data_IF_504651922955
#
_entry.id   IF_504651922955
#
_cell.length_a   1.000
_cell.length_b   1.000
_cell.length_c   1.000
_cell.angle_alpha   90.00
_cell.angle_beta   90.00
_cell.angle_gamma   90.00
#
_symmetry.space_group_name_H-M   'P 1'
#
loop_
_entity.id
_entity.type
_entity.pdbx_description
1 polymer ?
#
# COMPACT_ATOMS: atom_id res chain seq x y z
N UNK A 1 2.72 2.13 19.62
CA UNK A 1 4.08 1.99 19.33
C UNK A 1 4.33 3.38 18.48
N UNK A 2 3.66 3.64 17.46
CA UNK A 2 3.91 4.50 16.61
C UNK A 2 4.43 6.23 17.33
N UNK A 3 3.00 6.27 18.30
CA UNK A 3 3.66 7.69 18.78
C UNK A 3 4.96 7.26 19.89
N UNK A 4 5.61 6.58 20.03
CA UNK A 4 6.72 6.55 20.85
C UNK A 4 7.63 6.19 20.42
N UNK A 5 7.59 5.82 18.85
CA UNK A 5 8.83 6.10 17.81
C UNK A 5 8.90 7.33 17.45
N UNK A 6 7.85 8.11 17.38
CA UNK A 6 7.95 10.00 16.49
C UNK A 6 8.21 10.59 17.40
N UNK A 7 8.01 10.20 18.83
CA UNK A 7 8.79 11.10 20.48
C UNK A 7 10.12 10.88 20.40
N UNK A 8 10.99 9.80 20.40
CA UNK A 8 12.27 9.19 19.75
C UNK A 8 12.53 9.68 18.82
N UNK A 9 12.23 10.12 17.26
CA UNK A 9 12.62 10.34 16.14
C UNK A 9 12.79 11.82 16.32
N UNK A 10 11.63 12.93 17.46
CA UNK A 10 12.17 14.04 16.93
C UNK A 10 12.72 14.68 18.40
N UNK A 11 12.81 13.67 19.36
CA UNK A 11 13.11 14.29 20.52
C UNK A 11 14.61 13.34 21.19
N UNK A 12 15.21 12.05 20.29
CA UNK A 12 16.35 11.66 20.49
C UNK A 12 17.56 12.70 21.34
N UNK A 13 18.05 13.26 20.67
CA UNK A 13 19.05 14.19 21.05
C UNK A 13 18.98 15.06 21.87
N UNK A 14 17.69 15.47 22.54
CA UNK A 14 17.51 16.27 23.59
C UNK A 14 17.41 14.88 24.65
N UNK A 15 16.56 14.00 24.94
CA UNK A 15 16.76 12.89 25.50
C UNK A 15 18.05 12.39 25.67
N UNK A 16 18.83 12.47 25.01
CA UNK A 16 20.27 11.80 25.03
C UNK A 16 21.48 12.98 25.91
N UNK A 17 21.15 14.43 25.34
CA UNK A 17 21.93 15.30 26.37
C UNK A 17 21.16 15.25 27.52
N UNK A 18 19.82 15.02 27.91
CA UNK A 18 19.71 15.28 29.06
C UNK A 18 19.56 13.98 30.27
N UNK A 19 19.82 12.51 29.29
CA UNK A 19 20.75 11.32 30.00
C UNK A 19 21.92 11.52 30.08
N UNK A 20 22.63 12.73 29.88
CA UNK A 20 24.31 12.66 30.07
C UNK A 20 24.39 13.22 30.97
N UNK A 21 23.55 14.19 31.11
CA UNK A 21 23.38 15.71 32.06
C UNK A 21 22.35 14.81 34.01
N UNK A 22 22.26 13.63 33.24
CA UNK A 22 21.45 12.99 34.24
C UNK A 22 22.55 11.60 34.81
N UNK A 23 23.49 11.52 34.05
CA UNK A 23 24.24 10.30 34.61
C UNK A 23 25.46 11.21 35.20
N UNK A 24 25.93 12.33 34.78
CA UNK A 24 26.99 13.11 35.63
C UNK A 24 26.32 13.22 36.97
N UNK A 25 24.95 13.94 36.78
CA UNK A 25 24.16 14.31 38.45
C UNK A 25 24.25 13.04 38.69
N UNK A 26 23.60 11.87 38.93
CA UNK A 26 23.84 10.48 39.22
C UNK A 26 25.09 10.45 40.07
N UNK A 27 25.86 10.47 38.95
CA UNK A 27 27.75 10.21 39.41
C UNK A 27 27.88 10.51 41.09
N UNK A 28 27.55 12.41 40.58
CA UNK A 28 27.82 13.15 41.84
C UNK A 28 27.21 12.67 43.13
N UNK A 29 26.35 13.02 42.62
CA UNK A 29 25.27 11.82 44.36
C UNK A 29 25.88 10.87 44.48
N UNK A 30 26.26 9.80 43.73
CA UNK A 30 26.48 8.62 44.64
C UNK A 30 28.03 8.23 45.20
N UNK A 31 28.61 9.31 44.45
CA UNK A 31 30.48 10.05 44.56
C UNK A 31 30.12 10.51 45.93
N UNK A 32 29.60 11.90 46.24
CA UNK A 32 29.27 12.69 47.40
C UNK A 32 28.72 12.29 48.41
N UNK A 33 28.21 11.43 48.56
CA UNK A 33 28.10 10.58 49.82
C UNK A 33 29.15 10.03 50.83
N UNK A 34 30.43 10.47 50.61
CA UNK A 34 31.47 10.39 51.54
C UNK A 34 32.37 11.90 52.06
N UNK A 35 31.77 12.93 51.08
CA UNK A 35 32.15 14.26 51.87
C UNK A 35 31.34 15.45 51.40
N UNK A 36 30.86 16.31 52.82
CA UNK A 36 30.62 17.35 52.70
C UNK A 36 30.94 18.61 52.15
N UNK A 37 30.37 18.77 51.10
CA UNK A 37 30.63 20.38 50.67
C UNK A 37 29.45 20.40 48.71
N UNK A 38 28.53 21.37 49.58
CA UNK A 38 27.85 21.82 48.05
C UNK A 38 27.29 20.93 47.28
N UNK A 39 25.62 21.07 47.39
CA UNK A 39 24.72 20.71 46.86
C UNK A 39 25.11 20.49 45.15
N UNK A 40 25.11 19.05 44.65
CA UNK A 40 25.52 18.98 43.17
C UNK A 40 24.48 19.64 41.89
N UNK A 41 23.24 20.19 42.66
CA UNK A 41 21.83 20.79 41.86
C UNK A 41 22.26 22.49 41.62
N UNK A 42 23.37 22.87 42.49
CA UNK A 42 23.71 24.68 42.40
C UNK A 42 24.85 24.56 41.24
N UNK A 43 25.19 23.58 41.04
CA UNK A 43 25.90 23.40 39.39
C UNK A 43 25.65 23.86 38.25
N UNK A 44 24.47 22.87 37.93
CA UNK A 44 23.85 22.57 36.90
C UNK A 44 23.00 23.50 36.66
N UNK A 45 23.34 24.94 35.02
CA UNK A 45 22.22 25.48 34.99
C UNK A 45 20.94 25.57 34.34
N UNK A 46 20.81 23.53 33.48
CA UNK A 46 20.53 23.68 32.45
C UNK A 46 19.17 22.59 32.34
N UNK A 47 19.11 21.93 33.55
CA UNK A 47 18.48 20.65 33.68
C UNK A 47 18.14 20.67 35.12
N UNK A 48 17.42 19.86 35.54
CA UNK A 48 16.63 19.35 37.00
C UNK A 48 16.29 18.10 37.31
N UNK A 49 16.26 17.29 38.58
CA UNK A 49 15.32 16.53 38.68
C UNK A 49 13.64 17.01 39.68
N UNK A 50 12.69 16.57 39.07
CA UNK A 50 11.52 16.91 39.64
C UNK A 50 10.73 15.80 40.15
N UNK A 51 9.75 15.83 41.47
CA UNK A 51 8.57 14.70 41.56
C UNK A 51 7.50 15.81 41.18
N UNK A 52 6.58 14.44 40.82
CA UNK A 52 5.09 14.97 40.45
C UNK A 52 4.47 14.65 41.79
N UNK A 53 3.81 15.95 42.04
CA UNK A 53 2.96 15.62 43.74
C UNK A 53 1.82 15.35 43.64
N UNK A 54 1.32 14.81 42.35
CA UNK A 54 0.25 13.87 42.33
C UNK A 54 0.65 12.33 41.88
N UNK A 55 1.39 12.21 41.06
CA UNK A 55 1.27 10.79 40.49
C UNK A 55 3.05 10.28 41.30
N UNK A 56 3.63 11.01 42.06
CA UNK A 56 4.81 10.42 42.72
C UNK A 56 5.89 10.48 41.59
N UNK A 57 5.67 10.41 40.37
CA UNK A 57 6.76 9.58 39.58
C UNK A 57 7.82 10.81 39.54
N UNK A 58 8.99 10.60 38.94
CA UNK A 58 10.43 11.55 39.47
C UNK A 58 10.82 11.49 38.00
N UNK A 59 10.79 12.96 37.28
CA UNK A 59 11.53 13.49 36.06
C UNK A 59 12.92 14.48 36.12
N UNK A 60 13.63 13.95 35.04
CA UNK A 60 14.65 14.58 34.66
C UNK A 60 14.37 16.14 33.45
N UNK A 61 14.16 17.24 33.56
CA UNK A 61 13.31 18.22 32.76
C UNK A 61 14.37 19.60 32.40
N UNK A 62 14.51 20.63 31.64
CA UNK A 62 15.53 21.48 31.25
C UNK A 62 14.52 22.72 32.42
N UNK A 63 15.63 22.87 32.89
CA UNK A 63 14.68 24.46 33.85
C UNK A 63 13.73 25.21 33.46
N UNK A 64 13.90 25.53 31.95
CA UNK A 64 13.00 26.52 31.61
C UNK A 64 11.27 26.26 31.07
N UNK A 65 10.91 24.99 31.80
CA UNK A 65 9.31 24.30 31.83
C UNK A 65 9.60 23.55 33.07
N UNK A 66 9.08 24.24 34.38
CA UNK A 66 8.07 23.24 35.00
C UNK A 66 6.75 23.99 35.20
N UNK A 67 5.76 23.36 34.45
CA UNK A 67 4.36 23.45 34.47
C UNK A 67 3.73 22.75 35.59
N UNK A 68 3.19 23.21 36.35
CA UNK A 68 2.13 22.67 37.38
C UNK A 68 2.63 21.73 38.33
N UNK A 69 2.17 20.98 38.97
CA UNK A 69 2.61 20.02 39.97
C UNK A 69 3.96 19.26 40.25
N UNK A 70 4.94 20.23 39.49
CA UNK A 70 6.47 19.28 39.50
C UNK A 70 6.95 20.16 40.61
N UNK A 71 7.54 19.58 41.73
CA UNK A 71 8.52 19.90 42.86
C UNK A 71 9.82 19.79 42.24
N UNK A 72 11.07 20.42 42.71
CA UNK A 72 12.66 20.04 42.54
C UNK A 72 12.71 19.09 43.42
N UNK A 73 13.74 18.53 43.30
CA UNK A 73 14.05 17.59 44.38
C UNK A 73 15.77 17.79 44.51
N UNK A 74 16.14 18.40 45.72
CA UNK A 74 17.12 18.20 46.24
C UNK A 74 18.21 17.35 46.81
N UNK A 75 19.33 17.66 46.57
CA UNK A 75 20.37 16.11 46.82
C UNK A 75 19.92 15.66 48.34
N UNK A 76 19.39 16.40 49.49
CA UNK A 76 19.21 16.01 50.33
C UNK A 76 18.45 14.97 50.82
N UNK A 77 17.37 15.61 49.50
CA UNK A 77 15.97 14.52 49.86
C UNK A 77 15.77 13.20 49.31
N UNK A 78 16.97 13.18 48.34
CA UNK A 78 17.33 12.20 47.44
C UNK A 78 17.91 11.10 48.24
N UNK A 79 19.21 11.73 49.40
CA UNK A 79 20.26 10.83 49.45
C UNK A 79 19.49 9.99 51.16
N UNK A 80 18.77 10.61 51.81
CA UNK A 80 17.48 10.20 52.80
C UNK A 80 16.63 8.67 51.61
N UNK A 81 15.83 9.22 50.70
CA UNK A 81 15.60 8.37 49.96
C UNK A 81 16.46 7.06 50.03
N UNK A 82 17.58 6.91 49.85
CA UNK A 82 18.48 6.23 49.03
C UNK A 82 18.86 5.65 50.15
N UNK A 83 19.39 6.18 51.52
CA UNK A 83 19.66 5.17 52.84
C UNK A 83 18.44 3.97 53.08
N UNK A 84 17.34 4.04 52.39
CA UNK A 84 16.24 2.96 53.14
C UNK A 84 16.23 2.20 51.94
N UNK A 85 16.72 2.53 50.62
CA UNK A 85 16.93 1.98 49.39
C UNK A 85 18.04 1.46 48.87
N UNK A 86 18.02 -0.14 49.57
CA UNK A 86 19.31 -1.03 48.59
C UNK A 86 19.85 -0.33 47.71
N UNK A 87 20.96 -1.37 47.16
CA UNK A 87 21.17 -0.77 46.06
C UNK A 87 20.30 -1.21 44.38
N UNK A 88 19.93 -2.61 44.83
CA UNK A 88 19.08 -2.94 43.67
C UNK A 88 17.73 -1.88 43.43
N UNK A 89 17.15 -1.07 44.66
CA UNK A 89 16.43 -0.03 44.86
C UNK A 89 16.75 0.71 44.49
N UNK A 90 17.81 1.60 44.28
CA UNK A 90 18.68 2.59 43.36
C UNK A 90 18.84 2.90 42.25
N UNK A 91 19.05 1.52 41.28
CA UNK A 91 19.03 1.63 40.37
C UNK A 91 17.57 1.54 39.66
N UNK A 92 17.22 0.65 40.32
CA UNK A 92 15.45 0.89 40.01
C UNK A 92 14.79 2.35 39.54
N UNK A 93 15.48 2.92 40.73
CA UNK A 93 14.99 4.40 40.60
C UNK A 93 15.33 4.99 39.37
N UNK A 94 16.92 5.15 39.52
CA UNK A 94 16.97 5.82 38.66
C UNK A 94 16.81 5.38 37.04
N UNK A 95 16.27 4.29 36.60
CA UNK A 95 15.65 3.60 35.84
C UNK A 95 14.46 4.05 35.71
N UNK A 96 13.19 4.30 36.48
CA UNK A 96 11.65 4.70 36.22
C UNK A 96 12.18 6.44 36.28
N UNK A 97 13.18 7.22 36.48
CA UNK A 97 13.16 8.58 36.03
C UNK A 97 12.19 8.51 34.59
N UNK A 98 11.91 9.76 34.49
CA UNK A 98 11.28 10.35 32.52
C UNK A 98 12.34 11.63 32.88
N UNK A 99 13.17 11.35 31.61
CA UNK A 99 13.70 12.33 30.37
C UNK A 99 12.23 13.21 29.96
N UNK A 100 12.33 14.66 30.26
CA UNK A 100 11.48 15.36 29.55
C UNK A 100 9.94 15.02 30.07
N UNK A 101 9.94 14.03 31.59
CA UNK A 101 8.72 13.83 31.52
C UNK A 101 8.39 12.09 30.94
N UNK A 102 8.45 12.20 29.47
CA UNK A 102 7.78 11.49 28.19
C UNK A 102 8.48 9.84 28.82
N UNK A 103 9.71 9.96 28.57
CA UNK A 103 10.03 8.79 28.43
C UNK A 103 10.99 8.04 29.56
N UNK A 104 11.08 6.61 30.32
CA UNK A 104 12.21 6.47 30.83
C UNK A 104 13.17 5.97 30.88
N UNK A 105 14.39 6.42 31.91
CA UNK A 105 15.56 6.30 31.59
C UNK A 105 15.96 5.12 30.95
N UNK A 106 15.38 3.94 31.63
CA UNK A 106 15.30 2.50 31.24
C UNK A 106 14.96 2.35 29.64
N UNK A 107 14.07 2.55 29.24
CA UNK A 107 13.49 2.72 27.96
C UNK A 107 14.94 3.35 27.06
N UNK A 108 14.98 4.98 27.45
CA UNK A 108 15.89 5.08 26.83
C UNK A 108 17.46 4.78 26.39
N UNK A 109 17.77 3.92 27.56
CA UNK A 109 18.75 3.02 27.55
C UNK A 109 19.12 2.19 26.53
N UNK A 110 17.86 1.62 26.76
CA UNK A 110 17.48 0.16 25.61
C UNK A 110 17.59 0.69 24.62
N UNK A 111 16.76 1.73 23.98
CA UNK A 111 16.75 2.35 22.37
C UNK A 111 18.38 2.95 21.96
N UNK A 112 19.24 3.54 23.10
CA UNK A 112 20.76 3.91 23.08
C UNK A 112 21.09 2.60 22.24
N UNK A 113 21.50 1.78 23.36
CA UNK A 113 22.14 0.53 23.34
C UNK A 113 21.60 -0.36 21.71
N UNK A 114 20.68 -0.02 21.43
CA UNK A 114 20.57 -0.86 20.28
C UNK A 114 20.57 0.26 18.94
N UNK A 115 21.23 1.35 19.00
CA UNK A 115 21.39 2.35 17.94
C UNK A 115 22.95 2.36 18.29
N UNK A 116 23.30 2.44 19.49
CA UNK A 116 24.90 2.02 19.06
C UNK A 116 25.48 0.52 18.67
N UNK A 117 24.34 -0.08 19.03
CA UNK A 117 24.66 -1.28 18.52
C UNK A 117 24.70 -1.18 16.29
N UNK A 118 23.40 -0.75 15.97
CA UNK A 118 23.63 -0.91 14.54
C UNK A 118 24.49 0.02 14.33
N UNK A 119 24.78 1.44 14.64
CA UNK A 119 26.07 2.35 14.54
C UNK A 119 27.23 1.70 14.51
N UNK A 120 27.62 1.14 14.96
CA UNK A 120 28.81 -0.07 15.04
C UNK A 120 28.79 -1.47 13.67
N UNK A 121 27.81 -1.92 13.72
CA UNK A 121 27.61 -2.57 13.01
C UNK A 121 27.68 -2.13 11.58
N UNK A 122 26.62 -0.99 11.31
CA UNK A 122 27.29 -0.38 10.09
C UNK A 122 28.29 0.40 9.50
N UNK A 123 28.67 0.90 10.91
CA UNK A 123 30.48 1.57 10.48
C UNK A 123 31.55 1.16 10.04
N UNK A 124 31.33 -0.41 10.33
CA UNK A 124 32.07 -1.78 10.03
C UNK A 124 32.35 -1.80 8.52
N UNK A 125 30.95 -1.55 8.02
CA UNK A 125 31.07 -1.55 6.36
C UNK A 125 30.96 -0.33 5.73
N UNK A 126 31.44 -0.64 4.05
CA UNK A 126 31.72 0.53 2.98
C UNK A 126 30.32 1.47 2.97
N UNK A 127 30.35 2.94 3.37
CA UNK A 127 29.69 3.63 3.52
C UNK A 127 28.45 3.93 2.47
N UNK A 128 28.97 3.47 1.56
CA UNK A 128 27.98 3.26 -0.16
C UNK A 128 27.78 1.86 -0.52
N UNK A 129 27.80 0.93 0.54
CA UNK A 129 27.59 -0.57 0.69
C UNK A 129 25.90 -0.22 0.23
N UNK A 130 25.11 -1.32 -0.47
CA UNK A 130 23.62 -1.67 -0.31
C UNK A 130 22.88 -1.62 1.03
N UNK A 131 23.87 -2.45 2.10
CA UNK A 131 23.78 -3.14 3.27
C UNK A 131 23.56 -1.28 4.42
N UNK A 132 24.52 -0.52 3.93
CA UNK A 132 24.06 0.54 5.27
C UNK A 132 23.21 1.19 4.39
N UNK A 133 23.26 1.75 2.79
CA UNK A 133 21.98 2.53 1.97
C UNK A 133 20.65 1.92 1.98
N UNK A 134 20.83 1.06 2.46
CA UNK A 134 18.90 0.38 2.27
C UNK A 134 18.45 0.89 3.61
N UNK A 135 19.47 0.91 4.85
CA UNK A 135 18.86 1.45 6.20
C UNK A 135 18.67 3.28 6.01
N UNK A 136 18.71 3.88 5.28
CA UNK A 136 18.77 5.12 5.20
C UNK A 136 17.33 5.32 4.24
N UNK A 137 16.37 5.85 5.27
CA UNK A 137 14.98 6.09 4.74
C UNK A 137 15.15 6.85 3.04
N UNK A 138 15.91 7.78 2.95
CA UNK A 138 15.78 8.70 1.76
C UNK A 138 16.17 7.70 0.65
N UNK A 139 17.33 7.09 0.82
CA UNK A 139 17.64 6.20 -0.23
C UNK A 139 16.61 5.13 -0.51
N UNK A 140 16.09 4.47 0.37
CA UNK A 140 14.67 3.15 0.17
C UNK A 140 13.35 4.01 -0.69
N UNK A 141 13.42 5.37 -0.16
CA UNK A 141 11.79 6.06 -0.69
C UNK A 141 12.63 6.64 -2.39
N UNK A 142 13.63 7.11 -2.49
CA UNK A 142 14.57 7.18 -3.73
C UNK A 142 14.23 5.70 -4.68
N UNK A 143 15.10 4.96 -4.27
CA UNK A 143 14.81 3.41 -4.93
C UNK A 143 13.80 3.01 -4.98
N UNK A 144 12.72 3.32 -4.42
CA UNK A 144 11.03 2.72 -4.68
C UNK A 144 10.13 3.87 -5.32
N UNK A 145 11.06 5.15 -5.55
CA UNK A 145 10.48 5.89 -6.82
C UNK A 145 10.84 5.41 -8.28
N UNK A 146 12.26 5.63 -7.95
CA UNK A 146 12.53 5.09 -9.42
C UNK A 146 12.22 4.03 -10.02
N UNK A 147 12.38 3.01 -9.22
CA UNK A 147 11.35 1.43 -9.60
C UNK A 147 9.71 1.39 -9.95
N UNK A 148 9.29 2.62 -9.41
CA UNK A 148 7.66 2.61 -9.38
C UNK A 148 7.81 3.58 -10.96
N UNK A 149 8.72 4.38 -11.23
CA UNK A 149 8.65 5.15 -12.71
C UNK A 149 9.41 4.28 -13.91
N UNK A 150 10.11 3.21 -13.45
CA UNK A 150 10.48 2.28 -14.84
C UNK A 150 9.55 1.34 -14.20
N UNK A 151 8.44 0.73 -13.77
CA UNK A 151 7.87 -0.29 -13.78
C UNK A 151 6.76 0.40 -14.62
N UNK A 152 6.09 1.63 -14.71
CA UNK A 152 5.07 2.30 -15.02
C UNK A 152 5.70 2.12 -16.45
N UNK A 153 7.20 2.35 -16.90
CA UNK A 153 7.24 2.36 -18.69
C UNK A 153 7.24 0.55 -19.15
N UNK A 154 7.74 -0.55 -18.21
CA UNK A 154 7.41 -1.38 -18.47
C UNK A 154 5.89 -1.50 -18.75
N UNK A 155 4.82 -0.85 -18.35
CA UNK A 155 3.56 -0.81 -17.89
C UNK A 155 2.96 -0.12 -19.87
N UNK A 156 3.92 0.25 -20.16
CA UNK A 156 3.35 0.87 -21.15
C UNK A 156 3.27 2.71 -21.12
N UNK A 157 3.71 3.40 -20.20
CA UNK A 157 3.95 4.29 -20.17
C UNK A 157 4.87 5.46 -20.69
N UNK A 158 5.05 5.95 -21.60
CA UNK A 158 6.19 6.94 -22.44
C UNK A 158 6.41 8.15 -22.01
N UNK A 159 5.24 8.71 -20.74
CA UNK A 159 5.43 10.07 -20.81
C UNK A 159 6.53 10.34 -19.24
N UNK A 160 6.95 11.79 -19.49
CA UNK A 160 8.05 11.59 -18.05
C UNK A 160 7.02 11.37 -16.83
N UNK A 161 7.58 10.92 -15.62
CA UNK A 161 7.26 10.72 -14.48
C UNK A 161 8.44 10.78 -13.49
N UNK A 162 7.67 12.20 -12.69
CA UNK A 162 8.59 12.50 -11.77
C UNK A 162 9.00 12.11 -10.41
N UNK A 163 9.99 11.77 -9.29
CA UNK A 163 10.21 11.02 -8.34
C UNK A 163 9.53 11.56 -7.24
N UNK A 164 8.53 12.37 -7.26
CA UNK A 164 8.21 12.85 -6.03
C UNK A 164 7.41 12.09 -5.02
N UNK A 165 7.38 12.69 -3.55
CA UNK A 165 6.96 11.89 -2.58
C UNK A 165 5.02 11.77 -2.49
N UNK A 166 4.59 12.74 -3.62
CA UNK A 166 3.48 12.56 -4.18
C UNK A 166 2.98 11.76 -5.14
N UNK A 167 3.38 10.91 -5.69
CA UNK A 167 3.91 10.25 -6.75
C UNK A 167 2.64 8.81 -6.49
N UNK A 168 2.29 8.49 -5.70
CA UNK A 168 1.30 6.95 -5.40
C UNK A 168 0.01 7.77 -5.23
N UNK A 169 -0.37 9.39 -5.21
CA UNK A 169 -1.11 9.89 -4.57
C UNK A 169 -2.08 10.76 -6.37
N UNK A 170 -0.82 10.25 -7.48
CA UNK A 170 -1.11 11.02 -8.99
C UNK A 170 -0.75 12.26 -9.27
N UNK A 171 -0.19 12.46 -8.56
CA UNK A 171 0.86 13.34 -9.33
C UNK A 171 1.76 13.73 -10.81
N UNK A 172 1.29 12.81 -11.05
CA UNK A 172 2.05 12.39 -12.65
C UNK A 172 0.85 12.25 -13.44
N UNK A 173 1.41 12.96 -14.37
CA UNK A 173 -0.15 13.24 -15.70
C UNK A 173 0.62 12.16 -16.72
N UNK A 174 -0.75 11.08 -17.06
CA UNK A 174 -0.13 10.37 -18.19
C UNK A 174 -2.01 10.38 -18.72
N UNK A 175 -1.29 10.01 -20.42
CA UNK A 175 -3.04 10.16 -20.96
C UNK A 175 -3.36 8.97 -20.50
N UNK A 176 -4.64 8.46 -21.03
CA UNK A 176 -5.57 8.15 -21.19
C UNK A 176 -5.57 6.42 -21.66
N UNK A 177 -4.66 6.85 -22.39
CA UNK A 177 -4.24 5.41 -23.32
C UNK A 177 -3.36 4.91 -22.45
N UNK A 178 -2.79 5.19 -21.77
CA UNK A 178 -1.28 4.40 -21.15
C UNK A 178 -1.96 3.94 -19.48
N UNK A 179 -2.99 4.94 -18.73
CA UNK A 179 -3.45 4.39 -18.22
C UNK A 179 -3.98 3.36 -18.26
N UNK A 180 -5.38 3.38 -19.44
CA UNK A 180 -6.17 2.21 -19.80
C UNK A 180 -4.91 0.58 -20.23
N UNK A 181 -3.94 0.62 -20.62
CA UNK A 181 -2.85 -0.10 -20.82
C UNK A 181 -2.51 -0.76 -19.64
N UNK A 182 -1.86 0.62 -19.01
CA UNK A 182 -1.45 0.02 -17.18
C UNK A 182 -2.24 -0.87 -16.71
N UNK A 183 -3.59 -0.82 -16.92
CA UNK A 183 -4.89 -1.63 -16.44
C UNK A 183 -4.76 -2.99 -16.74
N UNK A 184 -4.92 -2.97 -18.27
CA UNK A 184 -4.64 -4.13 -18.80
C UNK A 184 -3.36 -4.59 -17.97
N UNK A 185 -2.07 -4.76 -17.82
CA UNK A 185 -0.67 -5.15 -17.44
C UNK A 185 -1.10 -5.51 -15.98
N UNK A 186 -1.71 -4.91 -15.51
CA UNK A 186 -2.12 -4.94 -13.56
C UNK A 186 -3.39 -6.22 -13.02
N UNK A 187 -3.99 -6.20 -14.30
CA UNK A 187 -4.90 -7.42 -14.72
C UNK A 187 -4.43 -8.86 -15.23
N UNK A 188 -3.59 -8.65 -16.26
CA UNK A 188 -2.99 -9.75 -17.16
C UNK A 188 -1.94 -10.44 -16.82
N UNK A 189 -0.94 -9.39 -16.26
CA UNK A 189 0.69 -9.73 -16.27
C UNK A 189 1.31 -9.41 -17.26
N UNK A 190 0.40 -8.73 -18.40
CA UNK A 190 1.29 -8.61 -19.48
C UNK A 190 0.51 -7.41 -19.73
N UNK A 191 1.62 -6.42 -20.89
CA UNK A 191 1.12 -5.71 -21.79
C UNK A 191 0.80 -5.80 -23.28
N UNK A 192 0.39 -5.34 -23.94
CA UNK A 192 0.12 -5.83 -25.26
C UNK A 192 0.89 -4.29 -26.26
N UNK A 193 1.29 -4.39 -26.92
CA UNK A 193 1.54 -3.15 -27.79
C UNK A 193 1.45 -4.31 -29.19
N UNK A 194 1.36 -3.22 -30.38
CA UNK A 194 1.28 -3.54 -31.95
C UNK A 194 2.81 -2.65 -32.34
N UNK A 195 3.35 -3.81 -32.94
CA UNK A 195 4.99 -2.92 -33.86
C UNK A 195 5.68 -4.59 -34.26
N UNK A 196 6.60 -4.11 -34.73
CA UNK A 196 7.47 -5.14 -35.28
C UNK A 196 8.45 -5.77 -34.16
N UNK A 197 8.36 -7.66 -34.22
CA UNK A 197 9.28 -7.64 -33.31
C UNK A 197 10.89 -7.40 -33.18
N UNK A 198 11.27 -6.96 -31.83
CA UNK A 198 12.33 -6.57 -31.35
C UNK A 198 12.54 -5.38 -31.62
N UNK A 199 11.81 -4.31 -31.79
CA UNK A 199 11.95 -2.96 -32.07
C UNK A 199 10.78 -2.24 -31.22
N UNK A 200 10.75 -3.12 -29.85
CA UNK A 200 9.88 -3.18 -28.62
C UNK A 200 9.66 -1.35 -27.95
N UNK A 201 11.14 -0.79 -28.23
CA UNK A 201 11.38 0.34 -27.17
C UNK A 201 10.42 1.61 -27.83
N UNK A 202 10.25 1.71 -29.27
CA UNK A 202 9.75 2.84 -30.40
C UNK A 202 8.57 2.36 -31.01
N UNK A 203 8.00 1.25 -31.46
CA UNK A 203 7.20 1.17 -32.34
C UNK A 203 5.73 0.91 -31.83
N UNK A 204 5.23 1.43 -30.88
CA UNK A 204 4.23 0.99 -30.26
C UNK A 204 2.91 1.79 -30.80
N UNK A 205 2.53 1.32 -31.99
CA UNK A 205 1.26 1.53 -33.22
C UNK A 205 0.45 1.73 -32.17
N UNK A 206 -0.53 2.30 -31.88
CA UNK A 206 -1.55 2.09 -31.76
C UNK A 206 -2.88 1.45 -32.68
N UNK A 207 -2.90 0.64 -32.12
CA UNK A 207 -3.96 -0.71 -33.27
C UNK A 207 -5.39 -0.08 -33.63
N UNK A 208 -5.45 1.00 -33.86
CA UNK A 208 -6.67 1.38 -34.96
C UNK A 208 -6.96 1.39 -35.96
N UNK A 209 -5.82 0.61 -36.99
CA UNK A 209 -5.60 0.13 -37.97
C UNK A 209 -5.25 -1.17 -38.26
N UNK A 210 -6.46 -1.79 -38.46
CA UNK A 210 -6.62 -3.47 -38.56
C UNK A 210 -5.73 -3.55 -39.94
N UNK A 211 -5.93 -3.10 -40.98
CA UNK A 211 -4.92 -3.48 -42.15
C UNK A 211 -4.89 -1.99 -43.31
N UNK A 212 -4.17 -1.84 -44.03
CA UNK A 212 -3.44 -1.34 -44.97
C UNK A 212 -3.61 -1.97 -46.32
N UNK A 213 -4.40 -1.81 -47.19
CA UNK A 213 -4.38 -3.00 -48.79
C UNK A 213 -3.82 -1.97 -49.49
N UNK A 214 -3.23 -2.00 -50.74
CA UNK A 214 -3.22 -1.55 -51.94
C UNK A 214 -4.77 -1.78 -53.15
N UNK A 215 -4.86 -1.07 -53.95
CA UNK A 215 -5.70 -1.36 -55.05
C UNK A 215 -5.61 -2.90 -55.29
N UNK A 216 -5.00 -3.42 -55.66
CA UNK A 216 -4.63 -4.78 -56.16
C UNK A 216 -4.84 -5.80 -55.27
N UNK A 217 -5.13 -5.22 -54.06
CA UNK A 217 -4.91 -6.41 -52.51
C UNK A 217 -3.68 -6.79 -51.99
N UNK A 218 -2.91 -6.00 -52.04
CA UNK A 218 -1.69 -6.53 -51.90
C UNK A 218 -1.59 -5.74 -50.07
N UNK A 219 -1.45 -6.39 -49.12
CA UNK A 219 -0.97 -6.17 -47.79
C UNK A 219 -0.01 -4.96 -47.72
N UNK A 220 0.01 -4.09 -47.05
CA UNK A 220 1.13 -2.84 -46.67
C UNK A 220 1.35 -2.58 -45.76
N UNK A 221 0.15 -3.11 -44.50
CA UNK A 221 0.67 -2.75 -43.24
C UNK A 221 -0.49 -4.34 -42.33
N UNK A 222 -0.19 -4.50 -41.70
CA UNK A 222 -1.01 -5.02 -40.62
C UNK A 222 -0.74 -5.13 -39.15
N UNK A 223 -0.76 -4.49 -37.86
CA UNK A 223 -0.57 -4.37 -37.03
C UNK A 223 0.00 -5.62 -36.05
N UNK A 224 1.28 -6.53 -35.71
CA UNK A 224 1.38 -7.54 -34.97
C UNK A 224 1.12 -6.98 -33.70
N UNK A 225 0.33 -8.18 -32.78
CA UNK A 225 0.79 -7.77 -31.38
C UNK A 225 1.77 -8.37 -30.73
N UNK A 226 2.36 -7.48 -30.13
CA UNK A 226 3.49 -8.14 -28.92
C UNK A 226 3.42 -8.08 -27.79
N UNK A 227 3.14 -9.19 -27.16
CA UNK A 227 2.77 -9.52 -25.88
C UNK A 227 4.22 -9.62 -24.81
N UNK A 228 4.07 -8.58 -23.86
CA UNK A 228 5.42 -8.36 -22.81
C UNK A 228 4.99 -8.81 -21.34
N UNK A 229 5.61 -9.88 -20.94
CA UNK A 229 4.86 -10.07 -19.58
C UNK A 229 5.97 -9.44 -18.05
N UNK A 230 4.71 -8.47 -17.42
CA UNK A 230 5.42 -7.68 -16.55
C UNK A 230 5.47 -8.40 -15.15
N UNK A 231 4.37 -8.90 -14.91
CA UNK A 231 4.25 -9.52 -13.09
C UNK A 231 4.22 -11.16 -13.41
N UNK A 232 4.53 -11.66 -12.21
CA UNK A 232 4.55 -13.17 -12.37
C UNK A 232 3.16 -13.39 -12.01
N UNK A 233 2.69 -14.47 -12.39
CA UNK A 233 1.22 -15.19 -11.54
C UNK A 233 0.45 -15.10 -10.36
N UNK A 234 1.80 -14.65 -8.95
CA UNK A 234 1.07 -14.60 -8.29
C UNK A 234 0.83 -12.67 -7.85
N UNK A 235 1.61 -12.29 -8.13
CA UNK A 235 1.62 -10.53 -8.32
C UNK A 235 -0.28 -10.61 -8.73
N UNK A 236 -0.10 -10.95 -10.15
CA UNK A 236 -1.29 -10.77 -11.10
C UNK A 236 -2.26 -11.34 -10.41
N UNK A 237 -2.25 -12.41 -10.08
CA UNK A 237 -3.58 -13.12 -8.78
C UNK A 237 -4.17 -12.27 -7.31
N UNK A 238 -3.24 -11.38 -6.83
CA UNK A 238 -3.03 -10.26 -5.76
C UNK A 238 -3.47 -9.21 -6.27
N UNK A 239 -3.55 -8.63 -6.69
CA UNK A 239 -3.57 -7.23 -7.59
C UNK A 239 -5.11 -7.64 -8.46
N UNK A 240 -5.28 -8.74 -8.93
CA UNK A 240 -6.47 -8.89 -9.54
C UNK A 240 -7.64 -9.16 -8.65
N UNK A 241 -7.21 -9.36 -7.26
CA UNK A 241 -7.91 -9.97 -6.15
C UNK A 241 -8.59 -8.31 -5.67
N UNK A 242 -7.18 -7.21 -5.40
CA UNK A 242 -7.45 -6.08 -5.06
C UNK A 242 -8.41 -5.26 -5.85
N UNK A 243 -8.25 -5.54 -6.91
CA UNK A 243 -9.23 -4.37 -7.81
C UNK A 243 -10.78 -4.99 -7.95
N UNK A 244 -10.71 -6.40 -8.20
CA UNK A 244 -11.82 -6.84 -7.89
C UNK A 244 -12.72 -6.32 -6.96
N UNK A 245 -12.15 -6.78 -5.44
CA UNK A 245 -12.51 -5.91 -4.15
C UNK A 245 -12.78 -4.24 -4.36
N UNK A 246 -12.24 -3.13 -4.85
CA UNK A 246 -12.62 -1.97 -4.87
C UNK A 246 -13.90 -2.50 -5.79
N UNK A 247 -13.94 -2.89 -6.10
CA UNK A 247 -16.00 -3.16 -7.29
C UNK A 247 -16.65 -3.54 -6.36
N UNK A 248 -16.43 -4.77 -5.85
CA UNK A 248 -17.18 -5.59 -4.56
C UNK A 248 -17.39 -4.52 -3.10
N UNK A 249 -16.85 -3.76 -2.65
CA UNK A 249 -17.24 -3.67 -1.65
C UNK A 249 -16.33 -1.98 -1.41
N UNK A 250 -15.29 -1.33 -2.48
CA UNK A 250 -15.60 -0.21 -2.70
C UNK A 250 -16.08 0.88 -3.02
N UNK A 251 -15.38 1.28 -3.72
CA UNK A 251 -15.56 3.13 -4.11
C UNK A 251 -16.50 2.37 -5.81
N UNK A 252 -16.03 1.54 -6.33
CA UNK A 252 -16.45 0.76 -7.61
C UNK A 252 -18.01 0.07 -7.02
N UNK A 253 -18.23 0.17 -6.54
CA UNK A 253 -19.30 -0.86 -6.00
C UNK A 253 -20.69 -0.80 -7.21
N UNK A 254 -20.69 0.38 -7.37
CA UNK A 254 -21.90 0.51 -8.54
C UNK A 254 -22.26 0.40 -10.13
N UNK A 255 -20.52 -0.34 -10.21
CA UNK A 255 -20.18 -1.22 -11.47
C UNK A 255 -21.18 -2.83 -11.15
N UNK A 256 -20.93 -3.16 -9.94
CA UNK A 256 -21.28 -4.53 -9.69
C UNK A 256 -23.10 -4.36 -9.92
N UNK A 257 -23.36 -3.42 -9.92
CA UNK A 257 -25.10 -3.23 -9.76
C UNK A 257 -25.55 -2.98 -11.45
N UNK A 258 -24.59 -2.36 -12.00
CA UNK A 258 -24.94 -1.72 -13.29
C UNK A 258 -24.38 -2.39 -14.62
N UNK A 259 -23.65 -3.51 -14.43
CA UNK A 259 -23.12 -3.92 -15.02
C UNK A 259 -23.76 -5.70 -15.67
N UNK A 260 -25.03 -6.12 -16.51
CA UNK A 260 -25.64 -7.00 -16.27
C UNK A 260 -25.49 -8.00 -17.59
N UNK A 261 -25.52 -9.36 -17.45
CA UNK A 261 -25.94 -10.06 -18.59
C UNK A 261 -27.51 -9.94 -19.10
N UNK A 262 -27.76 -9.60 -20.45
CA UNK A 262 -28.99 -9.25 -20.62
C UNK A 262 -29.15 -10.02 -21.73
N UNK A 263 -30.75 -10.80 -21.94
CA UNK A 263 -30.99 -11.43 -22.92
C UNK A 263 -30.33 -10.61 -24.44
N UNK A 264 -30.31 -11.37 -25.57
CA UNK A 264 -30.67 -10.69 -26.82
C UNK A 264 -31.63 -9.90 -27.38
N UNK A 265 -31.46 -9.29 -28.23
CA UNK A 265 -32.84 -8.97 -29.06
C UNK A 265 -33.43 -9.92 -29.65
N UNK A 266 -33.07 -11.23 -29.67
CA UNK A 266 -33.88 -12.13 -30.51
C UNK A 266 -34.40 -13.40 -29.32
N UNK A 267 -34.16 -12.90 -27.75
CA UNK A 267 -34.26 -13.94 -26.64
C UNK A 267 -33.48 -14.71 -26.58
N UNK A 268 -32.33 -14.93 -27.63
CA UNK A 268 -31.33 -15.82 -26.91
C UNK A 268 -30.56 -15.48 -25.76
N UNK A 269 -30.17 -16.27 -24.62
CA UNK A 269 -29.12 -15.78 -23.67
C UNK A 269 -30.63 -15.86 -22.14
N UNK A 270 -32.04 -15.55 -23.01
CA UNK A 270 -32.90 -15.60 -21.81
C UNK A 270 -32.54 -16.39 -20.30
N UNK A 271 -31.75 -17.55 -20.54
CA UNK A 271 -31.71 -18.12 -19.12
C UNK A 271 -30.97 -17.76 -18.54
N UNK A 272 -29.65 -17.12 -19.17
CA UNK A 272 -28.48 -16.72 -18.38
C UNK A 272 -28.82 -15.43 -17.79
N UNK A 273 -29.75 -14.74 -18.45
CA UNK A 273 -30.00 -13.13 -18.13
C UNK A 273 -31.49 -13.34 -16.86
N UNK A 274 -32.14 -14.52 -16.59
CA UNK A 274 -32.52 -14.60 -15.51
C UNK A 274 -32.70 -14.91 -14.45
N UNK A 275 -31.36 -15.58 -14.71
CA UNK A 275 -30.08 -15.61 -13.03
C UNK A 275 -29.85 -14.33 -12.36
N UNK A 276 -29.81 -13.34 -13.42
CA UNK A 276 -29.04 -11.98 -12.72
C UNK A 276 -28.00 -12.04 -11.50
N UNK A 277 -26.99 -13.11 -12.31
CA UNK A 277 -25.70 -13.44 -11.71
C UNK A 277 -24.37 -11.78 -11.81
N UNK A 278 -24.24 -11.31 -10.90
CA UNK A 278 -23.47 -9.98 -10.92
C UNK A 278 -22.36 -10.43 -11.76
N UNK A 279 -21.76 -9.52 -12.54
CA UNK A 279 -20.67 -9.39 -13.65
C UNK A 279 -19.36 -9.42 -12.63
N UNK A 280 -18.39 -10.33 -12.58
CA UNK A 280 -17.31 -9.80 -12.15
C UNK A 280 -16.13 -8.99 -13.01
N UNK A 281 -16.09 -7.89 -12.44
CA UNK A 281 -15.42 -7.54 -12.84
C UNK A 281 -14.25 -6.65 -12.01
N UNK A 282 -12.81 -6.21 -12.27
CA UNK A 282 -12.28 -5.16 -11.88
C UNK A 282 -11.55 -4.00 -12.17
N UNK A 283 -11.21 -3.27 -10.95
CA UNK A 283 -10.99 -1.33 -11.34
C UNK A 283 -10.76 -0.58 -10.22
N UNK A 284 -11.03 0.41 -10.37
CA UNK A 284 -10.44 1.27 -9.47
C UNK A 284 -10.73 3.39 -9.64
N UNK A 285 -11.37 3.63 -8.90
CA UNK A 285 -11.84 5.19 -9.40
C UNK A 285 -10.46 5.72 -8.64
N UNK A 286 -10.31 7.03 -9.70
CA UNK A 286 -9.47 7.96 -9.50
C UNK A 286 -10.50 9.21 -9.55
N UNK A 287 -9.79 10.60 -8.52
CA UNK A 287 -10.48 11.65 -8.37
C UNK A 287 -9.55 12.61 -7.97
N UNK A 288 -9.32 13.66 -8.87
CA UNK A 288 -8.13 14.43 -8.57
C UNK A 288 -8.41 15.35 -7.00
N UNK A 289 -7.43 16.52 -6.51
CA UNK A 289 -7.90 17.35 -5.70
C UNK A 289 -8.40 18.34 -6.80
N UNK A 290 -9.01 18.82 -5.85
CA UNK A 290 -10.34 19.92 -6.33
C UNK A 290 -11.09 19.53 -6.79
N UNK A 291 -11.63 18.49 -7.71
CA UNK A 291 -12.66 17.53 -8.59
C UNK A 291 -12.25 18.28 -9.75
N UNK A 292 -10.81 18.62 -10.02
CA UNK A 292 -10.89 19.10 -11.17
C UNK A 292 -10.51 17.86 -12.41
N UNK A 293 -10.61 16.59 -12.19
CA UNK A 293 -11.58 15.41 -12.99
C UNK A 293 -11.65 14.32 -12.12
N UNK A 294 -12.40 13.21 -12.92
CA UNK A 294 -12.83 11.99 -12.59
C UNK A 294 -12.17 10.88 -13.32
N UNK A 295 -11.69 9.72 -12.63
CA UNK A 295 -11.60 8.48 -13.22
C UNK A 295 -12.17 7.54 -12.73
N UNK A 296 -11.82 6.29 -14.54
CA UNK A 296 -12.23 5.01 -13.87
C UNK A 296 -11.45 4.12 -14.49
N UNK A 297 -10.59 3.44 -14.22
CA UNK A 297 -10.25 2.23 -14.91
C UNK A 297 -10.59 1.19 -14.10
N UNK A 298 -10.67 -0.23 -15.57
CA UNK A 298 -11.03 -1.00 -15.21
C UNK A 298 -10.67 -2.06 -15.94
N UNK A 299 -11.29 -3.45 -15.98
CA UNK A 299 -11.11 -4.70 -16.67
C UNK A 299 -12.60 -5.35 -16.57
N UNK A 300 -12.57 -5.75 -17.93
CA UNK A 300 -13.61 -6.79 -18.03
C UNK A 300 -13.79 -7.97 -18.25
N UNK A 301 -13.44 -9.29 -17.40
CA UNK A 301 -12.67 -10.37 -17.94
C UNK A 301 -13.52 -10.39 -19.23
N UNK A 302 -12.60 -11.62 -19.86
CA UNK A 302 -13.01 -12.72 -20.98
C UNK A 302 -13.95 -13.77 -20.72
N UNK A 303 -13.88 -14.33 -21.29
CA UNK A 303 -14.94 -15.75 -21.35
C UNK A 303 -13.87 -16.94 -21.53
N UNK A 304 -14.07 -17.78 -19.91
CA UNK A 304 -13.24 -19.61 -20.27
C UNK A 304 -13.46 -20.21 -21.68
N UNK A 305 -12.71 -20.60 -22.37
CA UNK A 305 -12.99 -21.27 -23.51
C UNK A 305 -14.43 -22.50 -23.16
N UNK A 306 -14.52 -23.16 -22.16
CA UNK A 306 -15.46 -23.80 -21.81
C UNK A 306 -16.74 -23.35 -21.28
N UNK A 307 -16.98 -22.24 -21.43
CA UNK A 307 -18.01 -21.25 -21.33
C UNK A 307 -18.65 -21.15 -19.59
N UNK A 308 -17.93 -21.63 -18.79
CA UNK A 308 -17.98 -22.21 -16.88
C UNK A 308 -17.67 -20.68 -16.72
N UNK A 309 -17.44 -19.96 -16.48
CA UNK A 309 -17.14 -19.16 -16.19
C UNK A 309 -16.47 -17.57 -16.71
N UNK A 310 -15.66 -16.80 -15.63
CA UNK A 310 -14.84 -15.77 -16.68
C UNK A 310 -12.95 -16.21 -16.55
N UNK A 311 -12.65 -15.34 -17.65
CA UNK A 311 -10.75 -15.55 -17.60
C UNK A 311 -10.07 -14.45 -17.25
N UNK A 312 -9.20 -14.25 -16.88
CA UNK A 312 -8.28 -12.56 -16.92
C UNK A 312 -7.96 -12.74 -17.86
N UNK A 313 -7.42 -13.11 -18.68
CA UNK A 313 -7.22 -13.35 -20.67
C UNK A 313 -8.37 -13.18 -21.44
N UNK A 314 -7.87 -12.34 -22.53
CA UNK A 314 -8.78 -12.27 -23.49
C UNK A 314 -10.11 -11.25 -23.01
N UNK A 315 -9.73 -10.12 -22.22
CA UNK A 315 -10.96 -9.28 -21.56
C UNK A 315 -10.47 -7.83 -22.35
N UNK A 316 -11.46 -7.24 -21.62
CA UNK A 316 -11.19 -5.34 -21.97
C UNK A 316 -10.63 -4.65 -21.19
N UNK A 317 -9.61 -4.09 -21.36
CA UNK A 317 -9.05 -3.09 -20.47
C UNK A 317 -9.99 -1.72 -21.17
N UNK A 318 -10.70 -0.85 -20.07
CA UNK A 318 -11.55 0.35 -20.48
C UNK A 318 -11.20 1.38 -19.37
N UNK A 319 -10.96 2.11 -19.98
CA UNK A 319 -10.49 3.87 -19.07
C UNK A 319 -11.42 4.98 -19.71
N UNK A 320 -12.00 5.44 -18.07
CA UNK A 320 -12.91 6.90 -18.90
C UNK A 320 -12.49 7.88 -17.92
N UNK A 321 -12.28 9.15 -18.46
CA UNK A 321 -11.79 10.48 -18.07
C UNK A 321 -12.83 11.28 -17.94
N UNK A 322 -12.90 12.12 -16.84
CA UNK A 322 -14.23 13.17 -17.67
C UNK A 322 -13.74 14.23 -16.56
N UNK A 323 -13.57 15.77 -17.33
CA UNK A 323 -12.91 16.71 -16.92
C UNK A 323 -13.47 17.73 -18.13
N UNK A 324 -12.96 19.16 -17.41
CA UNK A 324 -13.25 20.31 -18.06
C UNK A 324 -11.84 20.37 -19.10
N UNK A 325 -12.05 20.80 -20.04
CA UNK A 325 -10.14 21.42 -21.06
C UNK A 325 -9.52 22.01 -20.19
N UNK A 326 -10.39 23.42 -19.89
CA UNK A 326 -9.54 24.45 -18.86
C UNK A 326 -9.07 24.16 -17.22
N UNK A 327 -9.39 22.49 -16.72
CA UNK A 327 -9.09 22.09 -15.73
C UNK A 327 -10.15 22.69 -14.77
N UNK A 328 -11.08 23.53 -14.83
CA UNK A 328 -12.22 23.95 -14.15
C UNK A 328 -12.58 23.02 -12.99
N UNK A 329 -12.60 22.91 -11.53
CA UNK A 329 -13.14 22.88 -10.55
C UNK A 329 -14.92 21.85 -11.33
N UNK A 330 -15.17 20.67 -10.81
CA UNK A 330 -16.22 20.09 -11.35
C UNK A 330 -16.92 19.99 -10.10
N UNK A 331 -17.29 21.16 -9.67
CA UNK A 331 -18.34 21.29 -8.64
C UNK A 331 -19.37 22.45 -8.31
N UNK A 332 -20.39 22.13 -8.18
CA UNK A 332 -21.18 23.32 -7.69
C UNK A 332 -22.46 22.95 -6.40
N UNK A 333 -22.43 24.35 -6.38
CA UNK A 333 -22.45 23.89 -4.72
C UNK A 333 -22.60 23.13 -3.72
N UNK A 334 -23.04 22.27 -3.38
CA UNK A 334 -22.97 21.10 -2.66
C UNK A 334 -22.38 19.84 -3.20
N UNK A 335 -22.40 19.21 -4.74
CA UNK A 335 -22.66 18.55 -5.37
C UNK A 335 -20.79 18.61 -6.60
N UNK A 336 -20.51 17.64 -6.12
CA UNK A 336 -18.81 17.33 -6.40
C UNK A 336 -19.02 16.42 -7.44
N UNK A 337 -18.30 16.19 -8.60
CA UNK A 337 -17.99 15.14 -8.91
C UNK A 337 -16.84 14.45 -8.93
N UNK A 338 -17.20 13.04 -8.50
CA UNK A 338 -15.68 12.00 -8.52
C UNK A 338 -15.90 10.57 -9.43
N UNK A 339 -15.23 10.38 -9.06
CA UNK A 339 -14.49 9.18 -10.09
C UNK A 339 -16.07 8.16 -10.17
N UNK A 340 -16.65 7.89 -8.88
CA UNK A 340 -17.83 6.93 -8.97
C UNK A 340 -18.84 7.80 -9.67
N UNK A 341 -19.42 9.02 -9.67
CA UNK A 341 -20.38 9.52 -9.73
C UNK A 341 -20.31 9.99 -11.81
N UNK A 342 -18.91 10.70 -11.69
CA UNK A 342 -18.30 11.14 -13.34
C UNK A 342 -18.46 10.13 -14.24
N UNK A 343 -16.94 9.16 -14.24
CA UNK A 343 -16.65 8.77 -15.16
C UNK A 343 -16.87 7.17 -15.06
N UNK A 344 -17.42 6.27 -13.81
CA UNK A 344 -17.98 4.84 -13.55
C UNK A 344 -19.61 4.71 -14.05
N UNK A 345 -20.22 5.61 -14.21
CA UNK A 345 -21.16 5.38 -15.29
C UNK A 345 -20.62 5.10 -16.45
N UNK A 346 -20.19 5.89 -17.40
CA UNK A 346 -19.81 5.78 -19.14
C UNK A 346 -19.18 4.38 -18.70
N UNK A 347 -18.18 4.31 -17.91
CA UNK A 347 -17.32 2.66 -18.01
C UNK A 347 -18.55 1.57 -18.29
N UNK A 348 -19.47 1.79 -17.10
CA UNK A 348 -20.64 0.66 -17.56
C UNK A 348 -21.66 0.59 -18.78
N UNK A 349 -21.74 2.11 -18.93
CA UNK A 349 -22.23 2.07 -20.84
C UNK A 349 -21.82 0.85 -21.17
N UNK A 350 -19.93 1.30 -21.57
CA UNK A 350 -19.18 0.77 -21.92
C UNK A 350 -19.04 -0.87 -22.15
N UNK A 351 -18.71 -1.03 -20.94
CA UNK A 351 -19.08 -2.51 -20.24
C UNK A 351 -20.01 -3.49 -20.62
N UNK A 352 -21.18 -2.74 -20.78
CA UNK A 352 -22.25 -3.27 -20.86
C UNK A 352 -22.69 -3.47 -22.63
N UNK A 353 -21.99 -2.78 -23.43
CA UNK A 353 -22.19 -2.72 -24.73
C UNK A 353 -21.24 -3.70 -25.23
N UNK A 354 -20.02 -3.73 -25.01
CA UNK A 354 -19.12 -4.77 -24.79
C UNK A 354 -19.56 -6.45 -24.52
N UNK A 355 -20.39 -6.33 -23.62
CA UNK A 355 -21.03 -7.69 -23.06
C UNK A 355 -21.87 -8.18 -24.04
N UNK A 356 -22.63 -7.44 -24.89
CA UNK A 356 -23.45 -7.58 -25.85
C UNK A 356 -23.05 -7.73 -27.41
N UNK A 357 -22.01 -6.91 -28.01
CA UNK A 357 -21.42 -7.14 -28.88
C UNK A 357 -20.57 -8.69 -29.30
N UNK A 358 -19.62 -8.70 -27.87
CA UNK A 358 -18.88 -9.73 -27.59
C UNK A 358 -19.65 -10.97 -27.52
N UNK A 359 -21.15 -10.92 -27.96
CA UNK A 359 -22.06 -12.55 -27.20
C UNK A 359 -21.63 -12.96 -26.28
N UNK A 360 -21.23 -12.69 -24.95
CA UNK A 360 -21.08 -12.98 -24.22
C UNK A 360 -21.96 -13.76 -23.16
N UNK A 361 -23.34 -13.63 -23.59
CA UNK A 361 -24.64 -14.70 -22.91
C UNK A 361 -24.75 -15.64 -23.71
N UNK A 362 -24.48 -15.55 -24.85
CA UNK A 362 -24.22 -16.55 -26.26
C UNK A 362 -23.25 -17.98 -25.87
N UNK A 363 -22.26 -17.60 -25.30
CA UNK A 363 -20.92 -18.58 -24.79
C UNK A 363 -20.90 -18.89 -23.71
N UNK A 364 -21.63 -18.45 -22.71
CA UNK A 364 -21.69 -18.88 -21.17
C UNK A 364 -22.81 -20.31 -21.43
N UNK A 365 -22.25 -21.01 -20.33
CA UNK A 365 -22.98 -22.61 -20.00
C UNK A 365 -24.19 -22.19 -19.21
N UNK A 366 -25.14 -22.25 -19.12
CA UNK A 366 -26.84 -21.57 -18.61
C UNK A 366 -26.97 -22.53 -17.83
N UNK A 367 -26.70 -24.10 -17.26
CA UNK A 367 -26.50 -25.19 -16.56
C UNK A 367 -25.44 -24.82 -15.34
N UNK A 368 -24.03 -25.11 -15.62
CA UNK A 368 -23.24 -24.81 -14.85
C UNK A 368 -23.33 -23.51 -13.95
N UNK A 369 -23.90 -22.36 -14.88
CA UNK A 369 -23.62 -21.26 -13.96
C UNK A 369 -24.68 -20.96 -13.17
N UNK A 370 -26.05 -21.63 -13.26
CA UNK A 370 -27.07 -21.63 -12.15
C UNK A 370 -26.71 -22.74 -11.31
N UNK A 371 -25.64 -23.43 -10.80
CA UNK A 371 -25.37 -24.02 -9.71
C UNK A 371 -23.92 -23.61 -9.27
N UNK A 372 -23.14 -23.11 -9.71
CA UNK A 372 -22.22 -22.51 -9.69
C UNK A 372 -21.89 -21.07 -9.44
N UNK A 373 -22.39 -20.32 -10.28
CA UNK A 373 -22.62 -18.58 -9.91
C UNK A 373 -21.33 -18.18 -11.16
N UNK A 374 -21.22 -16.77 -11.28
CA UNK A 374 -20.64 -16.68 -12.18
C UNK A 374 -19.15 -15.66 -11.48
N UNK A 375 -18.02 -16.32 -11.68
CA UNK A 375 -16.91 -16.29 -11.55
C UNK A 375 -15.67 -15.98 -12.51
N UNK A 376 -14.37 -15.41 -11.79
CA UNK A 376 -13.38 -15.24 -12.56
C UNK A 376 -12.55 -16.65 -11.93
N UNK A 377 -12.33 -17.63 -13.24
CA UNK A 377 -11.71 -18.64 -12.97
C UNK A 377 -9.75 -18.29 -12.64
N UNK A 378 -9.11 -18.46 -11.51
CA UNK A 378 -8.14 -18.48 -11.45
C UNK A 378 -7.66 -19.58 -11.23
N UNK A 379 -5.97 -19.82 -11.70
CA UNK A 379 -4.98 -20.89 -11.66
C UNK A 379 -4.82 -21.19 -9.86
N UNK A 380 -4.93 -22.21 -9.98
CA UNK A 380 -4.14 -22.61 -8.22
C UNK A 380 -2.90 -22.72 -8.29
N UNK A 381 -2.34 -21.62 -7.58
CA UNK A 381 -0.66 -20.57 -7.37
C UNK A 381 -0.82 -21.26 -5.70
N UNK A 382 -1.51 -22.75 -4.70
CA UNK A 382 -1.59 -22.14 -4.03
C UNK A 382 -2.07 -20.66 -2.75
N UNK A 383 -3.14 -20.17 -3.42
CA UNK A 383 -3.46 -18.62 -3.05
C UNK A 383 -4.49 -19.73 -2.10
N UNK A 384 -4.74 -18.68 -0.88
CA UNK A 384 -6.02 -19.05 -0.02
C UNK A 384 -6.82 -17.67 -0.15
N UNK A 385 -8.32 -17.40 0.22
CA UNK A 385 -8.73 -16.38 0.22
C UNK A 385 -9.43 -15.94 1.63
N UNK A 386 -8.54 -14.98 2.19
CA UNK A 386 -9.37 -15.05 4.15
C UNK A 386 -10.36 -13.92 4.38
N UNK A 387 -10.74 -14.53 4.95
CA UNK A 387 -12.03 -13.18 5.34
C UNK A 387 -11.39 -11.73 6.18
N UNK A 388 -11.81 -10.37 5.83
CA UNK A 388 -11.37 -9.46 6.58
C UNK A 388 -12.70 -8.27 6.63
N UNK A 389 -12.24 -7.66 7.74
CA UNK A 389 -13.25 -6.69 8.27
C UNK A 389 -13.63 -5.59 7.01
N UNK A 390 -14.44 -5.57 7.04
CA UNK A 390 -14.28 -4.54 5.88
C UNK A 390 -14.27 -2.88 6.82
N UNK A 391 -14.41 -2.51 7.31
CA UNK A 391 -14.54 -1.21 8.16
C UNK A 391 -13.15 -1.45 8.79
N UNK A 392 -12.07 -2.05 8.89
CA UNK A 392 -11.40 -1.68 9.51
C UNK A 392 -9.81 -1.68 8.63
N UNK A 393 -10.17 -1.60 7.38
CA UNK A 393 -8.74 -1.17 6.07
C UNK A 393 -8.25 -2.62 5.69
N UNK A 394 -9.47 -3.91 6.12
CA UNK A 394 -9.52 -4.96 5.21
C UNK A 394 -8.64 -6.29 6.57
N UNK A 395 -8.58 -5.59 7.55
CA UNK A 395 -7.68 -6.24 8.84
C UNK A 395 -8.34 -8.12 8.94
N UNK A 396 -7.58 -8.78 8.75
CA UNK A 396 -7.99 -10.21 8.77
C UNK A 396 -8.61 -10.47 10.29
N UNK A 397 -9.43 -11.16 9.90
CA UNK A 397 -10.69 -11.71 11.05
C UNK A 397 -9.58 -12.57 12.31
N UNK A 398 -9.68 -12.46 13.25
CA UNK A 398 -9.20 -13.80 14.03
C UNK A 398 -10.27 -14.11 15.06
N UNK A 399 -10.33 -15.32 14.92
CA UNK A 399 -9.26 -16.77 14.13
C UNK A 399 -9.70 -16.77 13.06
N UNK A 400 -8.90 -16.79 11.73
CA UNK A 400 -8.95 -16.89 10.56
C UNK A 400 -10.08 -17.79 10.20
N UNK A 401 -10.62 -16.97 9.11
CA UNK A 401 -11.82 -17.56 8.36
C UNK A 401 -11.14 -17.46 6.98
N UNK A 402 -11.68 -19.16 6.55
CA UNK A 402 -11.41 -19.13 5.10
C UNK A 402 -12.61 -18.69 4.23
N UNK A 403 -12.58 -18.24 3.10
CA UNK A 403 -13.61 -18.11 2.49
C UNK A 403 -13.90 -18.41 0.99
N UNK A 404 -14.57 -19.12 0.59
CA UNK A 404 -14.85 -19.79 -0.39
C UNK A 404 -14.96 -18.91 -1.74
N UNK A 405 -14.10 -19.06 -2.37
CA UNK A 405 -13.94 -17.70 -3.21
C UNK A 405 -15.57 -17.36 -4.65
N UNK A 406 -16.63 -18.46 -4.38
CA UNK A 406 -17.84 -18.90 -4.79
C UNK A 406 -18.41 -17.55 -3.55
N UNK A 407 -18.31 -17.29 -2.65
CA UNK A 407 -19.04 -16.44 -1.41
C UNK A 407 -18.92 -14.86 -1.69
N UNK A 408 -18.98 -14.45 -2.80
CA UNK A 408 -18.64 -13.25 -3.76
C UNK A 408 -19.10 -11.90 -2.85
N UNK A 409 -20.11 -12.15 -2.04
CA UNK A 409 -20.49 -10.89 -0.91
C UNK A 409 -19.71 -11.26 0.81
N UNK A 410 -19.09 -11.78 0.85
CA UNK A 410 -18.23 -11.64 1.91
C UNK A 410 -16.84 -11.27 2.11
N UNK A 411 -16.66 -10.46 2.60
CA UNK A 411 -15.61 -9.11 2.44
C UNK A 411 -14.22 -10.29 2.77
N UNK A 412 -13.26 -10.59 1.92
CA UNK A 412 -11.96 -11.40 2.06
C UNK A 412 -10.57 -11.13 0.87
N UNK A 413 -9.98 -11.28 1.31
CA UNK A 413 -8.45 -10.89 0.46
C UNK A 413 -8.17 -12.71 -0.21
N UNK A 414 -7.67 -12.32 -0.99
CA UNK A 414 -7.31 -13.53 -1.81
C UNK A 414 -5.52 -13.28 -1.29
N UNK A 415 -4.66 -14.11 -1.15
CA UNK A 415 -3.32 -13.82 -0.31
C UNK A 415 -2.76 -15.19 -0.18
N UNK A 416 -1.65 -15.23 -0.15
CA UNK A 416 -0.98 -16.38 0.57
C UNK A 416 -0.12 -16.45 1.50
N UNK A 417 -0.20 -17.54 2.48
CA UNK A 417 -0.02 -17.76 3.80
C UNK A 417 -0.67 -18.64 4.67
N UNK A 418 -0.50 -18.79 5.89
CA UNK A 418 -1.21 -20.16 6.36
C UNK A 418 -1.72 -19.82 8.00
N UNK A 419 -2.58 -20.37 8.54
CA UNK A 419 -3.01 -20.21 10.05
C UNK A 419 -1.80 -20.87 10.75
N UNK A 420 -1.75 -20.19 11.64
CA UNK A 420 -0.94 -20.39 12.91
C UNK A 420 -1.44 -21.61 13.86
N UNK A 421 -1.12 -22.05 14.88
CA UNK A 421 -1.49 -22.93 15.73
C UNK A 421 -2.23 -22.18 16.61
N UNK A 422 -2.26 -20.70 16.42
CA UNK A 422 -3.20 -19.96 17.82
C UNK A 422 -4.44 -19.47 16.69
N UNK A 423 -4.54 -19.61 15.76
CA UNK A 423 -5.61 -19.27 14.72
C UNK A 423 -5.42 -17.86 14.07
N UNK A 424 -4.15 -17.25 13.86
CA UNK A 424 -3.65 -16.13 13.46
C UNK A 424 -3.49 -16.59 11.88
N UNK A 425 -3.41 -15.54 11.33
CA UNK A 425 -2.67 -15.71 9.45
C UNK A 425 -1.74 -14.97 9.47
N UNK A 426 -0.73 -15.85 8.94
CA UNK A 426 0.69 -15.66 8.90
C UNK A 426 0.68 -15.74 7.19
N UNK A 427 0.50 -14.17 7.01
CA UNK A 427 0.94 -14.34 5.22
C UNK A 427 2.52 -13.79 4.91
N UNK A 428 2.54 -14.85 3.78
CA UNK A 428 3.43 -14.88 2.82
C UNK A 428 4.00 -13.40 2.40
N UNK A 429 5.49 -13.18 2.96
CA UNK A 429 5.89 -12.08 2.05
C UNK A 429 6.64 -12.54 0.57
N UNK A 430 5.85 -12.25 -0.92
CA UNK A 430 6.27 -12.36 -1.84
C UNK A 430 6.19 -10.86 -2.92
N UNK A 431 7.83 -10.91 -3.39
CA UNK A 431 7.80 -9.57 -4.05
C UNK A 431 8.54 -10.05 -5.03
N UNK A 432 8.25 -9.75 -6.73
CA UNK A 432 9.11 -10.26 -7.55
C UNK A 432 8.97 -9.12 -8.64
N UNK A 433 10.84 -8.45 -8.42
CA UNK A 433 10.24 -7.03 -9.35
C UNK A 433 10.12 -8.00 -10.77
N UNK A 434 9.70 -6.66 -11.94
CA UNK A 434 9.97 -7.02 -12.94
C UNK A 434 11.14 -7.73 -13.76
N UNK A 435 11.87 -7.09 -14.07
CA UNK A 435 13.16 -7.72 -14.47
C UNK A 435 13.86 -8.92 -14.18
N UNK A 436 13.12 -9.26 -12.90
CA UNK A 436 13.06 -11.14 -13.07
C UNK A 436 11.84 -12.11 -13.78
N UNK A 437 11.30 -10.87 -13.80
CA UNK A 437 10.08 -11.96 -14.81
C UNK A 437 10.31 -11.32 -16.50
N UNK A 438 11.29 -10.53 -16.53
CA UNK A 438 11.81 -10.47 -18.51
C UNK A 438 13.07 -11.35 -18.24
N UNK A 439 13.52 -11.67 -17.78
CA UNK A 439 15.11 -12.55 -17.65
C UNK A 439 14.66 -13.71 -17.62
N UNK A 440 13.28 -14.25 -17.16
CA UNK A 440 13.33 -15.50 -17.35
C UNK A 440 12.72 -15.44 -18.74
N UNK A 441 12.09 -15.18 -19.87
CA UNK A 441 11.71 -14.98 -21.30
C UNK A 441 13.02 -15.44 -22.66
N UNK A 442 13.73 -14.85 -21.64
CA UNK A 442 15.18 -14.69 -22.65
C UNK A 442 15.86 -16.14 -22.62
N UNK A 443 15.59 -17.22 -21.82
CA UNK A 443 16.29 -18.29 -21.64
C UNK A 443 16.00 -19.72 -21.95
N UNK A 444 14.57 -19.36 -23.28
CA UNK A 444 13.98 -20.27 -24.06
C UNK A 444 14.18 -20.16 -25.37
#
# INVERSE_FOLDING_TARGET
>A
MEVRKGLLARNYLVFKSLREELAAFQSTIESDMDELDADPFDRTTSAGLFMNQISGEYSFNRMTQPSGYLTRVGADQLRSSFEELGKAGRALFWEKIRLNGELTVGAFDKVEAQVNYEYQKLSEKLPYSFDVLAQVNDFRITVGLYYLIELGRQLGVKGTLEPVLSFPLGSNVVTLLEATRMYEGLVTGSVTTFGDAGQEENNDSLAILERIEAEDGTLLYEPKPVRKTVFDPKTTLAVGGILENVVKFGTGKTAGEKVKLHADGQGGGAEIAKLNLPVPLLGKTGTANRYTNASFFGYLPGITESGNGLAQQDGYAIGTYVGFDDNQPMRRKASRISGAAGALPTWCEIANVLLAEQGYVKRLDPTDLSFYGLAIKRADLGQVNVGVALDQGGKVVEPVVLVSDKARSQPSILTFGNETDMGRFEAVRYFQPFWVTAAAETTH
#
